data_IF_862100800686
#
_entry.id   IF_862100800686
#
_cell.length_a   1.000
_cell.length_b   1.000
_cell.length_c   1.000
_cell.angle_alpha   90.00
_cell.angle_beta   90.00
_cell.angle_gamma   90.00
#
_symmetry.space_group_name_H-M   'P 1'
#
loop_
_entity.id
_entity.type
_entity.pdbx_description
1 polymer ?
#
# COMPACT_ATOMS: atom_id res chain seq x y z
N UNK A 1 15.86 -1.85 -5.34
CA UNK A 1 15.84 -0.25 -5.19
C UNK A 1 14.91 0.18 -4.62
N UNK A 2 13.09 -0.55 -4.00
CA UNK A 2 12.34 0.33 -3.07
C UNK A 2 12.30 -0.30 -2.04
N UNK A 3 12.05 0.48 -1.15
CA UNK A 3 11.89 0.63 0.26
C UNK A 3 10.52 -0.47 0.67
N UNK A 4 10.05 -0.69 1.88
CA UNK A 4 8.83 -1.63 1.91
C UNK A 4 7.85 -0.24 2.03
N UNK A 5 8.09 0.63 2.28
CA UNK A 5 6.94 1.71 1.90
C UNK A 5 6.36 1.78 0.24
N UNK A 6 7.15 1.17 -0.34
CA UNK A 6 7.56 1.37 -1.84
C UNK A 6 7.51 2.59 -2.61
N UNK A 7 8.49 3.38 -1.30
CA UNK A 7 9.16 4.52 -1.49
C UNK A 7 10.35 4.33 -2.39
N UNK A 8 11.29 5.14 -3.37
CA UNK A 8 12.83 5.24 -4.37
C UNK A 8 13.56 6.21 -3.62
N UNK A 9 14.66 5.93 -3.67
CA UNK A 9 15.96 6.81 -3.59
C UNK A 9 16.21 7.00 -2.04
N UNK A 10 17.71 7.35 -1.55
CA UNK A 10 18.01 7.23 -0.47
C UNK A 10 19.22 6.81 -0.22
N UNK A 11 20.21 7.27 -1.40
CA UNK A 11 21.58 6.53 -1.62
C UNK A 11 22.36 6.94 -0.73
N UNK A 12 23.01 6.24 0.39
CA UNK A 12 23.83 6.73 1.04
C UNK A 12 25.72 6.46 0.01
N UNK A 13 25.34 5.69 -0.55
CA UNK A 13 26.86 5.69 -1.97
C UNK A 13 25.98 5.59 -3.10
N UNK A 14 26.25 6.31 -4.16
CA UNK A 14 26.85 7.82 -3.96
C UNK A 14 26.17 7.97 -2.84
N UNK A 15 26.57 9.46 -2.04
CA UNK A 15 25.92 10.12 -0.43
C UNK A 15 24.64 11.13 -1.33
N UNK A 16 23.52 10.70 -1.50
CA UNK A 16 22.59 11.61 -2.31
C UNK A 16 21.15 10.94 -2.28
N UNK A 17 20.56 11.51 -1.23
CA UNK A 17 19.12 11.33 -0.49
C UNK A 17 18.13 10.87 -2.01
N UNK A 18 18.46 12.09 -3.00
CA UNK A 18 17.80 12.00 -4.47
C UNK A 18 17.95 11.10 -5.23
N UNK A 19 19.17 10.34 -5.29
CA UNK A 19 19.65 9.22 -6.20
C UNK A 19 18.73 7.94 -6.25
N UNK A 20 18.91 6.80 -6.53
CA UNK A 20 19.30 5.22 -6.60
C UNK A 20 20.25 5.31 -5.78
N UNK A 21 20.26 4.03 -5.41
CA UNK A 21 21.64 3.27 -4.41
C UNK A 21 22.53 2.97 -6.35
N UNK A 22 23.73 3.11 -6.15
CA UNK A 22 24.71 2.35 -7.70
C UNK A 22 24.61 0.79 -7.81
N UNK A 23 24.18 0.25 -6.98
CA UNK A 23 24.36 -1.09 -6.66
C UNK A 23 22.84 -1.85 -6.64
N UNK A 24 22.08 -2.63 -7.34
CA UNK A 24 20.98 -3.17 -7.79
C UNK A 24 21.01 -3.96 -6.51
N UNK A 25 19.74 -3.76 -5.42
CA UNK A 25 20.06 -4.82 -4.44
C UNK A 25 20.66 -4.85 -2.98
N UNK A 26 20.89 -3.29 -3.05
CA UNK A 26 22.00 -3.24 -2.02
C UNK A 26 21.68 -2.14 -0.76
N UNK A 27 19.99 -2.31 -0.55
CA UNK A 27 19.38 -1.10 0.34
C UNK A 27 20.18 -0.98 1.37
N UNK A 28 20.34 -1.85 1.96
CA UNK A 28 20.77 -2.13 3.81
C UNK A 28 22.29 -1.50 3.59
N UNK A 29 23.10 -1.96 2.95
CA UNK A 29 24.30 -1.69 2.30
C UNK A 29 24.61 -0.16 1.68
N UNK A 30 23.99 0.19 0.96
CA UNK A 30 24.37 1.64 0.34
C UNK A 30 22.96 2.07 0.42
N UNK A 31 21.77 2.06 0.95
CA UNK A 31 20.59 3.04 0.83
C UNK A 31 20.48 3.92 2.16
N UNK A 32 19.59 4.03 2.93
CA UNK A 32 19.06 4.58 4.07
C UNK A 32 20.06 5.98 4.66
N UNK A 33 20.31 6.66 3.61
CA UNK A 33 21.17 7.98 3.95
C UNK A 33 20.70 8.92 4.73
N UNK A 34 21.64 8.94 5.44
CA UNK A 34 21.18 9.90 6.88
C UNK A 34 20.77 11.54 6.11
N UNK A 35 20.78 11.90 5.08
CA UNK A 35 20.20 13.26 4.01
C UNK A 35 18.99 13.05 3.96
N UNK A 36 18.43 12.46 4.14
CA UNK A 36 17.03 11.70 3.55
C UNK A 36 16.45 10.30 2.66
N UNK A 37 15.63 9.97 2.90
CA UNK A 37 15.30 8.54 1.76
C UNK A 37 14.03 9.13 1.35
N UNK A 38 13.34 8.31 -0.08
CA UNK A 38 12.28 8.42 -0.46
C UNK A 38 11.52 9.77 -0.33
N UNK A 39 12.14 10.59 -1.55
CA UNK A 39 11.64 12.33 -1.83
C UNK A 39 10.00 11.74 -2.23
N UNK A 40 9.04 12.30 -1.56
CA UNK A 40 7.90 12.16 -1.99
C UNK A 40 7.56 12.20 -3.73
N UNK A 41 8.49 12.86 -4.08
CA UNK A 41 8.00 13.08 -5.56
C UNK A 41 8.38 12.08 -6.45
N UNK A 42 9.21 11.67 -5.67
CA UNK A 42 9.98 10.33 -6.60
C UNK A 42 8.54 8.88 -6.85
N UNK A 43 8.14 9.01 -5.31
CA UNK A 43 6.81 7.57 -5.73
C UNK A 43 5.61 8.40 -6.12
N UNK A 44 5.56 9.62 -5.97
CA UNK A 44 4.16 10.34 -7.06
C UNK A 44 4.27 9.87 -8.43
N UNK A 45 5.46 9.87 -9.32
CA UNK A 45 5.83 9.95 -10.20
C UNK A 45 6.01 8.58 -11.19
N UNK A 46 6.12 7.47 -9.92
CA UNK A 46 6.31 6.06 -9.54
C UNK A 46 4.91 5.68 -10.14
N UNK A 47 3.98 6.35 -9.44
CA UNK A 47 2.51 5.85 -8.94
C UNK A 47 1.81 6.25 -10.12
N UNK A 48 2.37 7.32 -10.99
CA UNK A 48 2.07 7.74 -12.48
C UNK A 48 2.37 6.39 -13.39
N UNK A 49 3.75 6.69 -13.50
CA UNK A 49 4.14 5.30 -14.46
C UNK A 49 3.98 4.20 -14.22
N UNK A 50 3.24 3.57 -12.84
CA UNK A 50 2.72 2.10 -13.13
C UNK A 50 0.89 2.13 -13.38
N UNK A 51 0.66 3.44 -13.39
CA UNK A 51 -0.52 3.61 -14.05
C UNK A 51 -0.14 3.50 -15.69
N UNK A 52 0.41 4.01 -16.29
CA UNK A 52 0.58 3.97 -17.51
C UNK A 52 0.93 2.42 -18.12
N UNK A 53 2.01 1.87 -17.27
CA UNK A 53 2.51 0.55 -17.56
C UNK A 53 1.17 -0.50 -17.38
N UNK A 54 0.69 -0.14 -16.34
CA UNK A 54 -0.91 -1.03 -16.38
C UNK A 54 -1.70 -0.80 -17.16
N UNK A 55 -1.99 0.03 -18.27
CA UNK A 55 -3.03 0.55 -19.51
C UNK A 55 -2.03 -0.02 -20.63
N UNK A 56 -0.71 -0.13 -20.74
CA UNK A 56 -0.03 -1.30 -22.20
C UNK A 56 -0.47 -2.77 -21.06
N UNK A 57 0.13 -3.11 -20.31
CA UNK A 57 -0.26 -4.36 -19.75
C UNK A 57 -0.52 -4.73 -18.19
N UNK A 58 -1.93 -5.31 -18.39
CA UNK A 58 -2.86 -5.11 -17.04
C UNK A 58 -2.07 -6.58 -16.09
N UNK A 59 -1.28 -6.39 -15.61
CA UNK A 59 -0.13 -7.23 -14.57
C UNK A 59 -0.53 -6.69 -13.23
N UNK A 60 -1.20 -8.28 -12.43
CA UNK A 60 -1.12 -7.38 -11.16
C UNK A 60 -0.74 -7.18 -10.01
N UNK A 61 0.92 -7.23 -10.39
CA UNK A 61 2.51 -6.61 -9.68
C UNK A 61 2.06 -4.98 -9.39
N UNK A 62 1.90 -4.48 -10.76
CA UNK A 62 1.98 -2.90 -10.55
C UNK A 62 0.89 -2.81 -9.83
N UNK A 63 -0.49 -3.11 -9.70
CA UNK A 63 -1.40 -2.87 -8.83
C UNK A 63 -1.37 -2.86 -7.43
N UNK A 64 -0.49 -4.09 -7.29
CA UNK A 64 0.42 -4.30 -5.92
C UNK A 64 1.47 -3.64 -5.44
N UNK A 65 2.47 -2.66 -6.32
CA UNK A 65 3.24 -1.95 -6.39
C UNK A 65 2.30 -0.09 -5.77
N UNK A 66 1.48 -0.04 -6.54
CA UNK A 66 0.73 1.04 -6.40
C UNK A 66 -0.48 1.30 -5.44
N UNK A 67 -0.61 0.02 -5.21
CA UNK A 67 -1.64 0.00 -3.40
C UNK A 67 -0.58 -0.15 -2.23
N UNK A 68 0.53 -0.64 -2.17
CA UNK A 68 1.77 -0.33 -1.26
C UNK A 68 2.34 0.94 -1.05
N UNK A 69 2.66 1.45 -2.19
CA UNK A 69 3.07 3.05 -2.68
C UNK A 69 2.45 3.95 -1.84
N UNK A 70 0.63 4.24 -1.97
CA UNK A 70 -0.37 4.38 -1.91
C UNK A 70 -0.49 4.81 -0.81
N UNK A 71 -0.59 3.44 0.15
CA UNK A 71 -1.14 3.14 1.64
C UNK A 71 0.31 3.41 2.37
N UNK A 72 1.32 3.31 2.11
CA UNK A 72 2.12 3.19 2.74
C UNK A 72 3.38 4.76 2.74
N UNK A 73 3.86 5.14 1.64
CA UNK A 73 4.32 6.13 1.30
C UNK A 73 3.44 7.82 1.23
N UNK A 74 2.45 7.58 0.24
CA UNK A 74 1.84 8.58 -0.24
C UNK A 74 1.17 9.75 1.20
N UNK A 75 0.34 8.41 1.31
CA UNK A 75 -0.65 9.14 2.81
C UNK A 75 0.17 9.23 3.89
N UNK A 76 1.24 8.72 4.22
CA UNK A 76 2.59 8.84 5.29
C UNK A 76 3.08 10.25 4.94
N UNK A 77 3.26 10.71 3.95
CA UNK A 77 3.94 11.90 3.23
C UNK A 77 2.91 13.67 4.11
N UNK A 78 1.58 13.29 4.24
CA UNK A 78 0.12 14.08 4.95
C UNK A 78 0.68 14.32 6.39
N UNK A 79 0.78 15.75 6.96
CA UNK A 79 0.41 16.58 8.24
C UNK A 79 -1.14 15.90 8.62
N UNK A 80 -1.10 14.86 9.72
CA UNK A 80 -2.25 15.34 10.55
C UNK A 80 -3.05 16.17 10.31
N UNK A 81 -3.14 17.53 10.69
CA UNK A 81 -3.79 18.71 10.46
C UNK A 81 -3.34 19.62 10.11
N UNK A 82 -2.49 20.06 8.88
CA UNK A 82 -2.30 21.00 8.10
C UNK A 82 -2.08 20.67 6.73
N UNK A 83 -1.91 21.74 6.07
CA UNK A 83 -1.43 21.08 4.71
C UNK A 83 -0.02 21.07 4.43
N UNK A 84 0.89 20.82 5.30
CA UNK A 84 1.70 20.27 5.35
C UNK A 84 2.17 19.11 4.71
N UNK A 85 3.38 18.78 4.23
CA UNK A 85 3.80 17.61 3.64
C UNK A 85 5.43 17.46 3.98
N UNK A 86 5.62 15.77 3.79
CA UNK A 86 7.16 15.64 3.65
C UNK A 86 7.89 15.88 2.39
N UNK A 87 8.77 16.12 2.04
CA UNK A 87 9.84 16.34 1.36
C UNK A 87 10.77 14.76 1.29
N UNK A 88 10.90 14.30 1.70
CA UNK A 88 11.83 13.04 2.38
C UNK A 88 10.78 12.27 3.74
N UNK A 89 11.15 10.72 3.06
CA UNK A 89 10.69 9.68 3.97
C UNK A 89 11.04 9.48 5.12
N UNK A 90 11.98 9.82 6.12
CA UNK A 90 12.62 8.51 6.89
C UNK A 90 12.53 7.20 7.27
N UNK A 91 13.72 6.69 6.63
CA UNK A 91 13.06 4.70 7.71
C UNK A 91 14.44 4.20 8.54
N UNK A 92 15.35 5.23 8.77
CA UNK A 92 15.91 4.50 9.50
C UNK A 92 15.52 4.25 11.28
N UNK A 93 16.39 3.69 11.86
CA UNK A 93 15.89 3.64 13.24
C UNK A 93 15.35 5.03 13.93
N UNK A 94 14.33 4.78 14.46
CA UNK A 94 13.53 6.03 15.52
C UNK A 94 13.71 6.88 14.69
N UNK A 95 13.14 7.04 13.06
CA UNK A 95 13.26 8.62 12.92
C UNK A 95 12.07 9.03 12.90
N UNK A 96 11.51 10.41 12.45
CA UNK A 96 10.43 11.63 12.51
C UNK A 96 10.69 11.93 11.39
N UNK A 97 9.34 12.06 11.06
CA UNK A 97 8.82 12.59 9.82
C UNK A 97 8.28 14.04 9.70
N UNK A 98 9.40 14.75 8.78
CA UNK A 98 9.52 16.80 9.25
C UNK A 98 8.06 16.84 8.14
N UNK A 99 7.20 18.21 8.22
CA UNK A 99 6.47 18.19 7.82
C UNK A 99 6.61 20.11 7.32
N UNK A 100 6.80 20.17 6.13
CA UNK A 100 7.19 21.36 6.13
C UNK A 100 5.99 22.13 5.30
N UNK A 101 6.04 24.00 4.83
CA UNK A 101 5.24 25.06 4.12
C UNK A 101 3.86 24.48 4.94
N UNK A 102 3.38 24.48 6.09
CA UNK A 102 2.47 24.56 6.30
C UNK A 102 1.05 25.67 5.75
N UNK A 103 1.50 26.79 5.98
CA UNK A 103 1.25 27.87 5.06
C UNK A 103 1.52 28.26 3.62
N UNK A 104 2.08 27.20 2.92
CA UNK A 104 1.52 27.59 1.69
C UNK A 104 2.81 28.79 1.11
N UNK A 105 3.49 28.96 2.04
CA UNK A 105 4.22 30.60 1.00
C UNK A 105 6.01 30.14 0.69
N UNK A 106 6.56 29.26 0.64
CA UNK A 106 7.69 28.60 -0.28
C UNK A 106 7.24 27.20 -0.35
N UNK A 107 8.07 27.08 -1.82
CA UNK A 107 7.72 26.39 -2.44
C UNK A 107 9.15 25.31 -3.38
N UNK A 108 8.86 23.57 -2.32
CA UNK A 108 9.74 22.68 -3.27
C UNK A 108 8.86 21.68 -4.50
N UNK A 109 9.72 21.12 -4.71
CA UNK A 109 8.68 20.11 -5.56
C UNK A 109 8.26 19.38 -5.10
N UNK A 110 8.13 18.73 -3.96
CA UNK A 110 7.04 17.49 -2.74
C UNK A 110 5.58 18.96 -2.44
N UNK A 111 6.03 19.59 -2.38
CA UNK A 111 4.78 20.82 -2.01
C UNK A 111 4.07 20.83 -3.71
N UNK A 112 4.44 20.93 -4.64
CA UNK A 112 3.84 20.84 -5.89
C UNK A 112 3.11 19.61 -5.71
N UNK A 113 3.94 18.45 -5.81
CA UNK A 113 3.25 16.91 -5.61
C UNK A 113 2.20 16.68 -5.02
N UNK A 114 2.12 17.25 -3.43
CA UNK A 114 1.47 17.19 -2.48
C UNK A 114 -0.03 17.51 -2.84
N UNK A 115 -0.41 18.61 -3.57
CA UNK A 115 -1.33 19.05 -4.21
C UNK A 115 -2.05 18.37 -5.22
N UNK A 116 -1.06 17.77 -6.10
CA UNK A 116 -1.70 17.14 -7.02
C UNK A 116 -1.97 15.78 -6.40
N UNK A 117 -0.98 15.12 -5.82
CA UNK A 117 -1.61 13.56 -5.91
C UNK A 117 -3.24 13.44 -4.98
N UNK A 118 -3.00 14.98 -3.66
CA UNK A 118 -4.29 14.57 -3.00
C UNK A 118 -5.61 14.73 -4.20
N UNK A 119 -5.59 15.24 -5.35
CA UNK A 119 -6.57 15.38 -6.09
C UNK A 119 -6.96 14.02 -7.09
N UNK A 120 -5.98 12.77 -7.15
CA UNK A 120 -5.95 11.72 -8.16
C UNK A 120 -5.80 10.43 -7.02
N UNK A 121 -6.05 10.74 -5.38
CA UNK A 121 -6.12 9.27 -5.21
C UNK A 121 -7.10 7.92 -5.76
N UNK A 122 -8.08 8.92 -6.37
CA UNK A 122 -9.31 7.71 -7.18
C UNK A 122 -8.93 7.33 -8.78
N UNK A 123 -7.86 7.69 -9.39
CA UNK A 123 -7.53 7.81 -10.51
C UNK A 123 -7.28 6.46 -11.23
N UNK A 124 -6.80 5.47 -10.07
CA UNK A 124 -6.34 3.98 -10.61
C UNK A 124 -7.16 3.25 -10.06
N UNK A 125 -8.59 3.41 -9.50
CA UNK A 125 -8.98 2.39 -8.46
C UNK A 125 -9.76 1.36 -9.64
N UNK A 126 -10.56 2.07 -10.85
CA UNK A 126 -10.65 1.19 -11.60
C UNK A 126 -10.24 1.63 -13.35
N UNK A 127 -10.19 0.45 -14.36
CA UNK A 127 -9.32 1.21 -15.43
C UNK A 127 -10.54 0.38 -16.49
N UNK A 128 -10.83 0.40 -17.60
CA UNK A 128 -11.46 -0.90 -18.59
C UNK A 128 -10.65 -1.02 -19.73
N UNK A 129 -10.66 -2.00 -19.82
CA UNK A 129 -10.56 -2.65 -21.39
C UNK A 129 -10.50 -1.79 -22.47
N UNK A 130 -9.86 -2.00 -23.35
CA UNK A 130 -9.53 -1.34 -24.59
C UNK A 130 -11.05 -1.39 -25.55
N UNK A 131 -11.38 -2.40 -25.76
CA UNK A 131 -12.67 -3.30 -26.03
C UNK A 131 -14.26 -2.84 -25.88
N UNK A 132 -13.49 -1.96 -24.69
CA UNK A 132 -15.08 -1.72 -23.38
C UNK A 132 -15.78 -2.75 -22.93
N UNK A 133 -15.04 -3.61 -22.75
CA UNK A 133 -15.65 -5.03 -22.55
C UNK A 133 -15.17 -5.92 -21.25
N UNK A 134 -14.21 -5.26 -20.41
CA UNK A 134 -13.33 -5.37 -18.99
C UNK A 134 -13.64 -4.08 -18.21
N UNK A 135 -13.92 -4.52 -16.78
CA UNK A 135 -13.43 -3.67 -16.11
C UNK A 135 -12.80 -4.37 -15.22
N UNK A 136 -11.62 -3.38 -14.84
CA UNK A 136 -10.53 -3.90 -13.91
C UNK A 136 -10.75 -2.84 -12.36
N UNK A 137 -11.06 -3.97 -11.32
CA UNK A 137 -11.05 -3.51 -9.92
C UNK A 137 -9.52 -3.59 -9.87
N UNK A 138 -8.74 -2.02 -9.87
CA UNK A 138 -7.30 -2.75 -8.72
C UNK A 138 -7.28 -1.91 -7.29
N UNK A 139 -8.16 -0.74 -6.80
CA UNK A 139 -8.00 -0.54 -5.57
C UNK A 139 -9.20 -1.22 -5.06
N UNK A 140 -9.17 -1.33 -3.56
CA UNK A 140 -10.34 -1.44 -2.66
C UNK A 140 -10.45 -0.44 -1.68
N UNK A 141 -11.09 1.02 -2.72
CA UNK A 141 -11.54 1.87 -1.91
C UNK A 141 -12.71 2.56 -2.19
N UNK A 142 -13.43 2.85 -1.23
CA UNK A 142 -14.96 3.12 -1.20
C UNK A 142 -15.06 4.46 -2.54
N UNK A 143 -16.24 4.01 -2.90
CA UNK A 143 -16.28 4.87 -4.46
C UNK A 143 -17.44 4.39 -5.33
N UNK A 144 -17.75 5.29 -6.14
CA UNK A 144 -18.83 4.98 -7.03
C UNK A 144 -17.88 5.11 -8.30
N UNK A 145 -18.45 4.66 -9.01
CA UNK A 145 -17.80 4.32 -10.78
C UNK A 145 -18.92 4.46 -11.89
N UNK A 146 -19.01 5.51 -12.32
CA UNK A 146 -19.80 5.75 -13.72
C UNK A 146 -19.51 5.24 -14.96
N UNK A 147 -20.27 4.19 -15.70
CA UNK A 147 -19.13 3.68 -16.46
C UNK A 147 -20.15 4.29 -17.92
N UNK A 148 -19.88 5.30 -18.55
CA UNK A 148 -21.14 5.92 -19.04
C UNK A 148 -21.37 5.23 -20.60
N UNK A 149 -20.40 4.60 -20.85
CA UNK A 149 -19.97 4.45 -22.51
C UNK A 149 -21.22 2.49 -22.19
N UNK A 150 -21.24 2.05 -21.02
CA UNK A 150 -21.91 0.76 -21.16
C UNK A 150 -23.16 1.37 -20.66
N UNK A 151 -23.26 2.00 -19.20
CA UNK A 151 -24.61 2.71 -18.96
C UNK A 151 -24.75 2.08 -17.18
N UNK A 152 -23.71 1.71 -17.05
CA UNK A 152 -23.12 1.18 -15.94
C UNK A 152 -22.92 1.72 -14.72
N UNK A 153 -23.43 1.71 -13.44
CA UNK A 153 -22.64 2.48 -12.00
C UNK A 153 -22.16 0.80 -11.52
N UNK A 154 -20.67 1.16 -10.78
CA UNK A 154 -20.38 0.36 -9.47
C UNK A 154 -20.30 1.20 -8.58
N UNK A 155 -20.77 0.75 -7.83
CA UNK A 155 -20.54 1.06 -6.57
C UNK A 155 -19.91 -0.20 -5.41
N UNK A 156 -18.62 0.50 -4.79
CA UNK A 156 -17.94 -0.27 -3.93
C UNK A 156 -18.06 0.54 -3.09
N UNK A 157 -18.38 -0.60 -1.45
CA UNK A 157 -18.83 -0.23 -0.21
C UNK A 157 -17.53 -1.10 0.76
N UNK A 158 -16.29 -0.59 1.30
CA UNK A 158 -16.19 -0.99 2.09
C UNK A 158 -15.15 -0.33 3.15
N UNK A 159 -14.85 -0.78 4.55
CA UNK A 159 -13.41 0.17 5.24
C UNK A 159 -12.08 -0.23 4.99
N UNK A 160 -11.77 -0.57 4.09
CA UNK A 160 -10.31 -1.07 3.46
C UNK A 160 -9.78 0.38 4.17
N UNK A 161 -8.45 -0.18 4.44
CA UNK A 161 -7.68 -1.31 4.78
C UNK A 161 -8.14 -1.80 6.33
N UNK A 162 -8.76 -1.14 7.25
CA UNK A 162 -9.31 -1.54 8.40
C UNK A 162 -10.57 -2.97 8.32
N UNK A 163 -10.74 -3.17 7.42
CA UNK A 163 -11.91 -4.64 6.88
C UNK A 163 -11.19 -4.95 5.84
N UNK A 164 -10.91 -6.68 5.38
CA UNK A 164 -10.57 -7.42 4.96
C UNK A 164 -11.47 -8.20 3.78
N UNK A 165 -12.50 -6.97 3.59
CA UNK A 165 -13.82 -7.02 2.51
C UNK A 165 -13.97 -5.75 1.62
N UNK A 166 -14.52 -6.17 0.40
CA UNK A 166 -15.28 -4.89 0.12
C UNK A 166 -16.82 -5.44 -1.11
N UNK A 167 -17.42 -4.59 -0.94
CA UNK A 167 -19.00 -5.18 -1.75
C UNK A 167 -19.02 -4.21 -2.86
N UNK A 168 -18.87 -4.51 -4.11
CA UNK A 168 -18.94 -4.63 -5.66
C UNK A 168 -20.97 -4.22 -5.62
N UNK A 169 -21.58 -3.38 -5.86
CA UNK A 169 -23.01 -3.24 -6.18
C UNK A 169 -23.28 -2.49 -7.44
N UNK A 170 -23.73 -3.43 -8.70
CA UNK A 170 -23.72 -3.33 -10.15
C UNK A 170 -25.17 -2.55 -10.14
N UNK A 171 -25.05 -1.46 -10.64
CA UNK A 171 -26.48 -0.56 -11.26
C UNK A 171 -26.25 -0.96 -12.94
N UNK A 172 -28.06 -0.68 -13.33
CA UNK A 172 -27.41 -1.08 -15.06
C UNK A 172 -27.42 -2.82 -15.68
N UNK A 173 -28.02 -2.92 -16.43
CA UNK A 173 -27.74 -4.44 -16.84
C UNK A 173 -27.29 -4.34 -18.16
N UNK A 174 -25.95 -4.92 -18.43
CA UNK A 174 -25.11 -5.21 -19.19
C UNK A 174 -24.03 -6.36 -19.16
N UNK A 175 -23.77 -7.07 -20.28
CA UNK A 175 -22.37 -8.54 -20.63
C UNK A 175 -21.14 -7.91 -20.65
N UNK A 176 -20.29 -7.68 -19.80
CA UNK A 176 -19.07 -7.74 -19.25
C UNK A 176 -18.30 -8.32 -18.06
N UNK A 177 -16.55 -8.83 -18.92
CA UNK A 177 -15.66 -8.97 -17.81
C UNK A 177 -15.56 -8.13 -16.46
N UNK A 178 -15.89 -8.63 -15.59
CA UNK A 178 -15.43 -8.02 -13.82
C UNK A 178 -14.14 -8.48 -13.61
N UNK A 179 -12.69 -8.20 -13.97
CA UNK A 179 -11.49 -7.99 -13.24
C UNK A 179 -11.33 -7.91 -11.89
N UNK A 180 -11.38 -8.67 -10.82
CA UNK A 180 -10.87 -7.95 -9.95
C UNK A 180 -9.52 -8.63 -9.35
N UNK A 181 -8.80 -7.69 -8.82
CA UNK A 181 -7.34 -7.84 -8.18
C UNK A 181 -7.33 -8.94 -7.30
N UNK A 182 -6.32 -10.35 -7.52
CA UNK A 182 -6.08 -10.57 -6.03
C UNK A 182 -4.75 -10.40 -5.77
N UNK A 183 -4.74 -9.84 -4.68
CA UNK A 183 -3.56 -9.10 -4.18
C UNK A 183 -2.25 -10.20 -3.68
N UNK A 184 -1.28 -10.12 -4.25
CA UNK A 184 -0.10 -10.60 -3.66
C UNK A 184 -0.16 -11.13 -1.75
N UNK A 185 -0.51 -9.66 -1.24
CA UNK A 185 -0.71 -10.67 0.08
C UNK A 185 -1.86 -11.49 0.47
N UNK A 186 -2.65 -12.02 -0.29
CA UNK A 186 -3.61 -12.45 0.15
C UNK A 186 -3.43 -14.02 0.17
N UNK A 187 -2.47 -14.33 0.84
CA UNK A 187 -2.46 -15.87 0.89
C UNK A 187 -3.06 -17.01 1.37
N UNK A 188 -3.89 -16.19 2.46
CA UNK A 188 -4.72 -16.87 3.10
C UNK A 188 -6.50 -17.13 2.79
N UNK A 189 -6.42 -16.67 1.09
CA UNK A 189 -7.43 -17.21 -0.11
C UNK A 189 -7.90 -15.75 0.08
N UNK A 190 -8.78 -15.83 -1.09
CA UNK A 190 -9.66 -14.96 -2.07
C UNK A 190 -11.15 -15.49 -2.06
N UNK A 191 -12.11 -15.19 -1.19
CA UNK A 191 -13.79 -15.61 -1.42
C UNK A 191 -14.27 -14.84 -2.30
N UNK A 192 -14.89 -15.06 -2.91
CA UNK A 192 -16.41 -14.37 -3.83
C UNK A 192 -17.40 -15.07 -3.63
N UNK A 193 -18.50 -13.92 -2.89
CA UNK A 193 -19.71 -14.08 -3.22
C UNK A 193 -20.32 -13.67 -4.19
N UNK A 194 -21.50 -13.90 -5.43
CA UNK A 194 -22.09 -13.14 -5.99
C UNK A 194 -23.87 -13.74 -5.38
N UNK A 195 -24.30 -12.33 -5.02
CA UNK A 195 -25.78 -12.32 -4.65
C UNK A 195 -25.99 -13.71 -3.83
N UNK A 196 -25.21 -13.45 -2.53
CA UNK A 196 -25.13 -13.73 -1.38
C UNK A 196 -24.77 -15.24 -1.55
N UNK A 197 -24.15 -16.06 -2.79
CA UNK A 197 -23.81 -17.30 -3.08
C UNK A 197 -22.52 -17.46 -3.16
N UNK A 198 -21.39 -18.17 -2.56
CA UNK A 198 -20.31 -18.38 -2.66
C UNK A 198 -20.27 -19.32 -4.54
N UNK A 199 -18.88 -18.69 -5.14
CA UNK A 199 -18.34 -18.61 -5.97
C UNK A 199 -17.42 -19.76 -5.91
N UNK A 200 -16.98 -20.82 -6.70
CA UNK A 200 -16.04 -21.40 -6.89
C UNK A 200 -14.96 -21.23 -8.05
N UNK A 201 -14.39 -20.33 -7.84
CA UNK A 201 -13.25 -20.10 -8.45
C UNK A 201 -11.85 -19.76 -8.11
N UNK A 202 -10.86 -20.15 -8.91
CA UNK A 202 -9.49 -20.38 -8.62
C UNK A 202 -8.62 -18.72 -8.84
N UNK A 203 -8.77 -18.34 -7.50
CA UNK A 203 -8.16 -17.24 -7.37
C UNK A 203 -6.22 -17.44 -6.98
N UNK A 204 -5.66 -17.07 -7.76
CA UNK A 204 -4.33 -17.08 -7.34
C UNK A 204 -4.03 -15.56 -7.13
N UNK A 205 -2.55 -15.54 -5.53
CA UNK A 205 -2.61 -14.24 -5.39
C UNK A 205 -1.36 -13.39 -6.62
N UNK A 206 -1.56 -12.41 -6.60
CA UNK A 206 -0.70 -11.48 -7.48
C UNK A 206 -1.22 -11.73 -8.71
N UNK A 207 -2.40 -11.77 -8.69
CA UNK A 207 -2.82 -11.99 -10.31
C UNK A 207 -4.48 -11.12 -10.68
N UNK A 208 -5.33 -10.99 -11.40
CA UNK A 208 -6.50 -11.10 -11.50
C UNK A 208 -7.37 -12.16 -11.49
N UNK A 209 -8.35 -11.88 -10.93
CA UNK A 209 -9.39 -13.23 -10.70
C UNK A 209 -10.58 -12.75 -11.97
N UNK A 210 -10.95 -12.97 -13.29
CA UNK A 210 -11.93 -13.16 -13.80
C UNK A 210 -13.09 -13.60 -13.66
N UNK A 211 -14.67 -12.34 -13.96
CA UNK A 211 -15.48 -12.79 -13.96
C UNK A 211 -16.27 -12.44 -14.94
N UNK A 212 -16.74 -13.32 -15.63
CA UNK A 212 -17.27 -13.31 -17.02
C UNK A 212 -19.07 -13.72 -16.60
N UNK A 213 -20.02 -12.42 -16.83
CA UNK A 213 -21.46 -12.61 -16.64
C UNK A 213 -21.93 -11.40 -17.31
N UNK A 214 -23.32 -11.68 -17.76
CA UNK A 214 -24.69 -10.58 -18.05
C UNK A 214 -24.87 -10.57 -16.68
N UNK A 215 -24.39 -8.82 -16.57
CA UNK A 215 -24.70 -8.70 -14.49
C UNK A 215 -25.98 -7.80 -14.98
N UNK A 216 -27.21 -7.70 -13.89
CA UNK A 216 -28.19 -7.31 -13.97
C UNK A 216 -28.04 -6.19 -13.01
N UNK A 217 -28.99 -4.92 -12.98
CA UNK A 217 -29.67 -4.14 -11.92
C UNK A 217 -29.41 -5.00 -10.46
N UNK A 218 -28.68 -4.18 -9.95
CA UNK A 218 -28.62 -4.93 -8.14
C UNK A 218 -27.82 -5.94 -8.01
N UNK A 219 -27.35 -6.51 -9.02
CA UNK A 219 -26.48 -7.62 -8.99
C UNK A 219 -24.99 -7.05 -7.89
N UNK A 220 -24.71 -8.19 -6.99
CA UNK A 220 -23.79 -7.85 -5.72
C UNK A 220 -22.70 -8.96 -5.67
N UNK A 221 -21.25 -8.16 -5.65
CA UNK A 221 -19.95 -9.15 -5.54
C UNK A 221 -19.45 -8.59 -4.46
N UNK A 222 -19.18 -9.73 -3.54
CA UNK A 222 -18.42 -9.72 -2.42
C UNK A 222 -17.37 -10.24 -2.46
N UNK A 223 -16.53 -9.61 -2.14
CA UNK A 223 -14.91 -10.24 -2.04
C UNK A 223 -14.29 -9.97 -0.83
N UNK A 224 -13.60 -10.93 0.06
CA UNK A 224 -12.96 -11.06 1.08
C UNK A 224 -11.78 -11.98 1.27
N UNK A 225 -10.73 -10.98 2.08
CA UNK A 225 -9.27 -11.34 1.41
C UNK A 225 -8.88 -11.36 3.17
N UNK A 226 -8.83 -12.76 3.66
CA UNK A 226 -8.14 -12.33 5.33
C UNK A 226 -6.83 -11.47 5.15
N UNK A 227 -6.77 -10.78 5.97
CA UNK A 227 -5.43 -10.29 6.28
C UNK A 227 -4.46 -11.40 7.58
N UNK A 228 -3.33 -10.88 6.99
CA UNK A 228 -2.21 -11.77 8.12
C UNK A 228 -1.47 -10.76 8.13
N UNK A 229 -0.70 -11.06 8.90
CA UNK A 229 1.01 -10.79 9.58
C UNK A 229 1.50 -10.97 8.42
N UNK A 230 2.67 -10.38 7.60
CA UNK A 230 3.77 -11.08 7.09
C UNK A 230 5.00 -9.99 6.94
N UNK A 231 6.31 -10.42 6.60
CA UNK A 231 7.79 -9.50 6.78
C UNK A 231 7.97 -9.35 5.60
N UNK A 232 8.70 -8.02 5.13
CA UNK A 232 9.24 -7.63 4.13
C UNK A 232 10.83 -7.67 4.20
N UNK A 233 11.16 -8.37 4.24
CA UNK A 233 13.15 -7.99 4.18
C UNK A 233 13.42 -7.47 3.16
N UNK A 234 14.51 -6.85 3.72
CA UNK A 234 15.65 -5.82 2.89
C UNK A 234 16.41 -6.87 2.67
N UNK A 235 16.54 -6.89 1.39
CA UNK A 235 16.97 -7.49 -0.16
C UNK A 235 18.21 -8.02 0.39
N UNK A 236 19.38 -7.59 0.80
CA UNK A 236 20.65 -7.83 1.06
C UNK A 236 21.02 -8.54 2.78
N UNK A 237 19.65 -8.14 3.62
CA UNK A 237 19.93 -8.26 5.03
C UNK A 237 18.80 -9.08 5.38
N UNK A 238 18.57 -10.51 5.24
CA UNK A 238 17.06 -10.92 5.58
C UNK A 238 16.33 -10.60 6.89
N UNK A 239 17.28 -10.66 7.92
CA UNK A 239 16.99 -10.10 9.44
C UNK A 239 16.63 -8.91 9.76
N UNK A 240 16.96 -7.67 8.54
CA UNK A 240 16.05 -6.83 8.62
C UNK A 240 14.75 -6.60 7.88
N UNK A 241 13.39 -6.66 8.35
CA UNK A 241 12.57 -6.59 7.95
C UNK A 241 11.38 -5.71 8.12
N UNK A 242 10.41 -5.00 7.44
CA UNK A 242 9.23 -4.31 7.96
C UNK A 242 8.52 -5.44 8.22
N UNK A 243 7.21 -5.09 9.21
CA UNK A 243 6.20 -5.76 9.78
C UNK A 243 4.89 -5.61 8.61
N UNK A 244 3.94 -6.39 8.14
CA UNK A 244 2.82 -5.73 7.21
C UNK A 244 2.06 -6.42 8.23
N UNK A 245 0.21 -5.63 8.15
CA UNK A 245 -1.28 -6.56 8.04
C UNK A 245 -2.07 -6.63 7.14
N UNK A 246 -2.06 -7.49 5.80
CA UNK A 246 -2.40 -7.65 4.54
C UNK A 246 -1.64 -6.33 3.97
N UNK A 247 -2.00 -5.17 3.33
CA UNK A 247 -0.93 -4.31 2.64
C UNK A 247 -0.88 -2.97 3.13
N UNK A 248 -0.68 -2.82 4.98
CA UNK A 248 -0.57 -2.06 5.76
C UNK A 248 0.95 -2.19 6.69
N UNK A 249 1.86 -1.40 6.34
CA UNK A 249 3.03 -1.29 7.06
C UNK A 249 2.79 -1.29 8.48
N UNK A 250 2.85 -1.60 9.49
CA UNK A 250 3.05 -1.35 10.81
C UNK A 250 4.58 -0.84 11.20
N UNK A 251 4.73 0.40 11.67
CA UNK A 251 5.76 1.25 12.14
C UNK A 251 5.58 0.90 13.99
N UNK A 252 6.64 0.52 14.18
CA UNK A 252 6.93 0.97 16.15
C UNK A 252 7.12 2.05 16.43
N UNK A 253 6.15 2.34 17.50
CA UNK A 253 5.88 3.57 18.14
C UNK A 253 7.06 3.46 19.14
N UNK A 254 8.28 4.95 18.81
CA UNK A 254 9.61 4.79 19.72
C UNK A 254 9.55 6.06 20.33
N UNK A 255 9.15 5.95 21.61
CA UNK A 255 9.49 6.58 22.99
C UNK A 255 11.03 7.53 22.73
N UNK A 256 12.59 7.48 22.15
CA UNK A 256 13.62 7.27 22.51
C UNK A 256 13.65 7.54 20.73
N UNK A 257 15.24 8.35 21.05
CA UNK A 257 16.08 8.25 19.91
C UNK A 257 16.78 6.71 19.88
N UNK A 258 17.18 5.72 18.38
CA UNK A 258 18.02 4.85 18.52
C UNK A 258 18.85 4.93 17.17
N UNK A 259 20.13 4.44 17.64
CA UNK A 259 20.98 4.13 16.84
C UNK A 259 21.01 2.69 15.96
N UNK A 260 20.01 1.55 16.79
CA UNK A 260 20.37 0.35 16.46
C UNK A 260 18.82 0.18 16.00
N UNK A 261 18.66 -0.89 14.84
CA UNK A 261 17.20 -1.22 14.36
C UNK A 261 16.93 -1.79 15.97
N UNK A 262 15.65 -1.98 16.09
CA UNK A 262 14.27 -2.49 17.02
C UNK A 262 14.64 -3.82 16.44
N UNK A 263 15.05 -4.47 17.96
CA UNK A 263 15.00 -6.40 17.88
C UNK A 263 13.40 -6.73 17.92
N UNK A 264 13.38 -7.80 17.35
CA UNK A 264 12.09 -8.33 17.76
C UNK A 264 11.86 -10.00 17.88
N UNK A 265 11.19 -10.58 18.57
CA UNK A 265 11.36 -12.20 18.69
C UNK A 265 10.13 -12.41 18.32
N UNK A 266 9.71 -12.99 17.33
CA UNK A 266 8.54 -13.51 16.47
C UNK A 266 8.76 -14.98 16.57
N UNK A 267 7.12 -16.02 16.95
CA UNK A 267 7.70 -16.94 16.48
C UNK A 267 7.64 -17.56 15.14
N UNK A 268 8.28 -18.24 15.00
CA UNK A 268 8.99 -19.10 13.75
C UNK A 268 7.63 -19.35 12.42
N UNK A 269 7.09 -20.39 13.21
CA UNK A 269 6.04 -20.92 12.56
C UNK A 269 4.53 -20.18 12.35
N UNK A 270 4.52 -19.52 12.85
CA UNK A 270 3.15 -18.31 13.08
C UNK A 270 3.49 -16.87 13.79
N UNK A 271 4.48 -16.39 13.15
CA UNK A 271 4.62 -14.56 13.39
C UNK A 271 2.90 -13.72 14.68
N UNK A 272 2.04 -14.45 13.78
CA UNK A 272 0.65 -13.91 15.34
C UNK A 272 0.77 -14.37 16.04
N UNK A 273 1.53 -15.46 16.74
CA UNK A 273 1.47 -15.54 17.91
C UNK A 273 2.21 -14.96 18.96
N UNK A 274 2.98 -13.91 18.44
CA UNK A 274 4.35 -12.84 19.19
C UNK A 274 3.53 -11.69 18.98
N UNK A 275 2.50 -11.38 18.59
CA UNK A 275 1.70 -10.17 18.19
C UNK A 275 0.24 -10.07 18.86
N UNK A 276 -0.07 -8.99 19.64
CA UNK A 276 -0.86 -8.62 20.53
C UNK A 276 -1.81 -7.24 19.84
N UNK A 277 -3.07 -7.42 19.72
CA UNK A 277 -3.58 -6.35 19.55
C UNK A 277 -5.16 -6.27 18.94
N UNK A 278 -5.57 -4.97 18.15
CA UNK A 278 -6.69 -5.17 17.81
C UNK A 278 -7.00 -4.64 16.33
N UNK A 279 -6.95 -5.89 15.34
CA UNK A 279 -7.14 -5.69 13.89
C UNK A 279 -8.12 -4.64 13.15
N UNK A 280 -9.18 -4.48 13.74
CA UNK A 280 -10.32 -3.58 13.52
C UNK A 280 -9.33 -1.53 13.41
N UNK A 281 -8.61 -1.47 14.69
CA UNK A 281 -8.27 -0.59 14.62
C UNK A 281 -6.61 -0.35 13.84
N UNK A 282 -6.20 -1.25 13.42
CA UNK A 282 -4.77 -1.77 13.06
C UNK A 282 -3.56 -1.25 13.78
N UNK A 283 -3.59 -1.29 15.19
CA UNK A 283 -3.38 -1.51 16.41
C UNK A 283 -2.99 -2.63 16.88
N UNK A 284 -0.96 -2.85 17.07
CA UNK A 284 -0.66 -4.17 17.86
C UNK A 284 0.45 -3.62 18.59
N UNK A 285 0.54 -4.63 19.79
CA UNK A 285 2.03 -4.81 20.43
C UNK A 285 2.74 -5.99 20.08
N UNK A 286 4.15 -5.76 20.11
CA UNK A 286 5.24 -6.84 20.35
C UNK A 286 6.02 -6.30 21.62
N UNK A 287 6.18 -6.53 22.39
CA UNK A 287 7.20 -6.68 23.15
C UNK A 287 6.70 -5.27 24.21
N UNK A 288 5.58 -4.76 24.39
CA UNK A 288 5.13 -3.61 24.80
C UNK A 288 5.45 -2.36 23.99
N UNK A 289 5.67 -2.72 22.97
CA UNK A 289 5.85 -1.48 22.19
C UNK A 289 4.52 -1.74 21.01
N UNK A 290 3.42 -0.24 20.95
CA UNK A 290 2.95 -0.28 19.81
C UNK A 290 3.37 -0.22 18.12
N UNK A 291 2.79 -0.48 17.76
CA UNK A 291 2.67 -0.82 16.47
C UNK A 291 1.61 -0.48 15.14
N UNK A 292 1.41 0.60 14.94
CA UNK A 292 0.20 1.14 13.49
C UNK A 292 0.51 1.34 12.93
N UNK A 293 -0.19 1.72 11.39
CA UNK A 293 0.34 2.05 10.35
C UNK A 293 1.30 3.40 10.14
N UNK A 294 1.96 3.27 8.94
CA UNK A 294 2.93 4.27 9.22
C UNK A 294 2.12 5.36 8.80
N UNK A 295 1.40 5.43 8.02
CA UNK A 295 0.43 6.64 7.41
C UNK A 295 0.17 7.65 8.83
N UNK A 296 -0.07 6.60 9.65
CA UNK A 296 -1.10 7.52 10.96
C UNK A 296 0.11 7.48 12.07
N UNK A 297 1.69 7.44 11.77
CA UNK A 297 2.69 7.45 12.91
C UNK A 297 3.25 8.80 12.30
N UNK A 298 3.10 9.92 13.38
CA UNK A 298 3.44 11.57 13.38
C UNK A 298 4.88 11.56 14.16
N UNK A 299 4.56 10.63 15.32
CA UNK A 299 6.07 10.64 16.25
C UNK A 299 7.53 9.73 15.90
N UNK A 300 8.42 9.81 16.61
CA UNK A 300 9.36 8.62 16.48
C UNK A 300 8.53 7.25 16.24
N UNK A 301 9.92 6.66 14.73
CA UNK A 301 9.11 5.64 14.21
C UNK A 301 10.31 4.99 13.87
N UNK A 302 10.16 3.26 14.46
CA UNK A 302 11.16 2.20 13.23
C UNK A 302 10.16 1.71 12.31
N UNK A 303 10.44 1.57 11.11
CA UNK A 303 9.84 0.86 9.86
C UNK A 303 10.31 -0.66 9.56
N UNK A 304 11.58 -0.29 9.68
CA UNK A 304 12.73 -1.75 10.03
C UNK A 304 13.04 -2.25 11.06
N UNK A 305 13.18 -3.53 11.28
CA UNK A 305 13.23 -4.34 12.89
C UNK A 305 14.65 -5.42 12.82
N UNK A 306 15.21 -5.54 13.60
CA UNK A 306 15.91 -6.87 13.60
C UNK A 306 15.33 -7.85 14.13
N UNK A 307 14.52 -8.33 12.86
CA UNK A 307 14.14 -9.88 13.34
C UNK A 307 14.56 -11.02 13.78
N UNK A 308 14.15 -11.84 14.85
CA UNK A 308 14.47 -13.29 14.96
C UNK A 308 13.69 -13.82 15.22
N UNK A 309 13.73 -15.17 14.21
CA UNK A 309 12.28 -16.17 14.66
C UNK A 309 12.78 -17.30 15.97
N UNK A 310 12.05 -17.71 16.60
CA UNK A 310 12.26 -18.62 17.45
C UNK A 310 11.50 -19.77 17.19
#
# INVERSE_FOLDING_TARGET
YMYSIGGVAGARNPNNAECFISQPGTLYENGFSAGGQNETCATYNMLKLTGDLFLFDQRAELMDYYERALYNHILASVADNSPANTYHVPLRPASVKQFGNPDMTGFTCCNGTAIESSTKLQNSIYFKGKDNQSLYVNLYIPSTLEWTEKKITVEQATNFPNEDNTRLTIKGNGKFDLNVRVPGWATKGFFVKINGKEQKLQAKPGSYLKISRTWKEGDIVELKMPFQFHLDPVMDQQNIASLFYGPILLAAQEPEARKDWRKVTLDAADISKSIQGDPAKLEFTIDNVLFKPFYETYGRHSVYLDVKLK
#
